data_IF_529566278041
#
_entry.id   IF_529566278041
#
_cell.length_a   1.000
_cell.length_b   1.000
_cell.length_c   1.000
_cell.angle_alpha   90.00
_cell.angle_beta   90.00
_cell.angle_gamma   90.00
#
_symmetry.space_group_name_H-M   'P 1'
#
loop_
_entity.id
_entity.type
_entity.pdbx_description
1 polymer ?
#
# COMPACT_ATOMS: atom_id res chain seq x y z
N UNK A 1 -0.73 -74.76 -7.00
CA UNK A 1 -0.90 -75.97 -5.66
C UNK A 1 -1.56 -75.38 -4.34
N UNK A 2 -2.24 -75.88 -4.45
CA UNK A 2 -3.64 -75.49 -3.16
C UNK A 2 -2.84 -75.76 -1.88
N UNK A 3 -3.00 -75.16 -1.16
CA UNK A 3 -2.93 -75.58 0.54
C UNK A 3 -4.03 -75.08 1.33
N UNK A 4 -5.11 -75.16 1.72
CA UNK A 4 -6.75 -74.95 2.30
C UNK A 4 -5.78 -74.87 3.75
N UNK A 5 -6.25 -74.00 4.77
CA UNK A 5 -5.84 -74.27 5.93
C UNK A 5 -7.51 -74.02 6.84
N UNK A 6 -8.35 -74.98 7.02
CA UNK A 6 -9.17 -75.46 7.82
C UNK A 6 -9.27 -74.54 9.36
N UNK A 7 -10.88 -73.90 9.57
CA UNK A 7 -10.41 -73.17 10.98
C UNK A 7 -11.57 -74.29 11.89
N UNK A 8 -10.74 -74.64 12.89
CA UNK A 8 -11.91 -75.89 13.80
C UNK A 8 -12.37 -75.13 14.57
N UNK A 9 -13.78 -74.68 14.97
CA UNK A 9 -14.39 -74.39 15.87
C UNK A 9 -14.92 -75.24 17.11
N UNK A 10 -13.83 -74.41 18.23
CA UNK A 10 -13.97 -75.33 19.88
C UNK A 10 -15.19 -74.85 20.19
N UNK A 11 -16.37 -75.63 20.41
CA UNK A 11 -17.90 -75.43 21.23
C UNK A 11 -17.31 -75.98 22.49
N UNK A 12 -17.65 -74.47 23.56
CA UNK A 12 -17.16 -74.87 24.79
C UNK A 12 -18.61 -74.85 25.42
N UNK A 13 -19.38 -76.36 25.80
CA UNK A 13 -20.07 -76.00 26.50
C UNK A 13 -20.05 -75.86 28.17
N UNK A 14 -20.95 -75.19 28.67
CA UNK A 14 -21.00 -75.08 30.25
C UNK A 14 -21.85 -75.45 30.01
N UNK A 15 -22.59 -76.53 31.45
CA UNK A 15 -23.92 -76.81 32.21
C UNK A 15 -24.60 -75.60 32.98
N UNK A 16 -25.53 -75.00 32.34
CA UNK A 16 -26.79 -74.46 32.90
C UNK A 16 -27.44 -73.53 31.81
N UNK A 17 -28.38 -74.49 31.62
CA UNK A 17 -29.79 -73.94 30.43
C UNK A 17 -30.08 -72.39 30.32
N UNK A 18 -29.01 -71.76 29.66
CA UNK A 18 -29.93 -70.31 29.32
C UNK A 18 -28.46 -69.50 28.33
N UNK A 19 -29.09 -69.52 26.88
CA UNK A 19 -28.72 -69.34 25.84
C UNK A 19 -28.61 -67.76 26.18
N UNK A 20 -27.44 -66.85 26.31
CA UNK A 20 -27.54 -65.62 25.91
C UNK A 20 -26.83 -65.17 24.50
N UNK A 21 -27.82 -64.79 23.89
CA UNK A 21 -26.88 -64.51 22.22
C UNK A 21 -26.40 -62.99 22.65
N UNK A 22 -25.02 -63.43 22.59
CA UNK A 22 -23.73 -62.75 22.88
C UNK A 22 -23.58 -61.08 21.65
N UNK A 23 -24.08 -61.77 20.58
CA UNK A 23 -23.98 -61.05 19.52
C UNK A 23 -24.67 -59.82 19.08
N UNK A 24 -25.61 -59.48 19.56
CA UNK A 24 -26.88 -58.35 19.51
C UNK A 24 -26.40 -57.30 20.32
N UNK A 25 -25.32 -57.25 21.47
CA UNK A 25 -24.61 -56.10 22.41
C UNK A 25 -23.65 -55.70 21.77
N UNK A 26 -23.11 -56.52 20.83
CA UNK A 26 -21.51 -56.11 20.60
C UNK A 26 -21.65 -54.74 18.81
N UNK A 27 -22.65 -55.40 18.35
CA UNK A 27 -23.28 -54.78 17.37
C UNK A 27 -23.99 -53.25 17.46
N UNK A 28 -24.38 -52.98 18.45
CA UNK A 28 -25.29 -51.92 19.34
C UNK A 28 -24.51 -51.03 20.13
N UNK A 29 -22.92 -51.32 20.48
CA UNK A 29 -21.62 -50.98 20.91
C UNK A 29 -21.33 -50.29 20.07
N UNK A 30 -20.85 -51.01 18.60
CA UNK A 30 -20.23 -50.34 17.43
C UNK A 30 -20.87 -49.54 16.66
N UNK A 31 -22.05 -49.31 16.64
CA UNK A 31 -23.33 -48.73 15.95
C UNK A 31 -22.97 -47.01 16.95
N UNK A 32 -23.27 -47.69 17.96
CA UNK A 32 -23.03 -45.69 19.25
C UNK A 32 -21.49 -45.44 19.38
N UNK A 33 -20.40 -46.21 18.92
CA UNK A 33 -19.38 -45.47 18.77
C UNK A 33 -18.73 -45.08 17.24
N UNK A 34 -19.46 -45.41 16.29
CA UNK A 34 -19.68 -45.08 15.06
C UNK A 34 -20.57 -43.50 14.60
N UNK A 35 -21.69 -43.71 15.60
CA UNK A 35 -21.93 -42.59 15.99
C UNK A 35 -21.52 -41.21 16.54
N UNK A 36 -21.00 -41.75 17.63
CA UNK A 36 -20.23 -40.34 18.22
C UNK A 36 -19.16 -39.69 17.78
N UNK A 37 -18.69 -40.92 16.96
CA UNK A 37 -17.13 -40.47 15.63
C UNK A 37 -17.86 -39.56 15.27
N UNK A 38 -18.63 -39.67 14.31
CA UNK A 38 -19.71 -38.77 13.07
C UNK A 38 -19.78 -37.61 13.14
N UNK A 39 -19.27 -37.68 14.67
CA UNK A 39 -20.79 -36.00 15.35
C UNK A 39 -19.37 -34.87 15.54
N UNK A 40 -18.22 -35.10 15.50
CA UNK A 40 -17.34 -33.75 15.36
C UNK A 40 -16.17 -33.69 14.01
N UNK A 41 -16.85 -34.30 13.20
CA UNK A 41 -16.92 -33.54 11.57
C UNK A 41 -17.33 -32.17 12.10
N UNK A 42 -16.74 -31.49 12.22
CA UNK A 42 -15.99 -29.83 12.03
C UNK A 42 -16.07 -29.42 10.45
N UNK A 43 -16.92 -29.63 9.95
CA UNK A 43 -16.88 -28.70 8.35
C UNK A 43 -16.34 -27.97 8.60
N UNK A 44 -14.76 -27.54 8.66
CA UNK A 44 -14.30 -26.35 8.66
C UNK A 44 -14.66 -25.81 7.07
N UNK A 45 -15.74 -25.04 7.01
CA UNK A 45 -16.41 -23.99 5.99
C UNK A 45 -15.21 -23.31 5.77
N UNK A 46 -14.41 -23.72 4.75
CA UNK A 46 -13.28 -22.87 4.30
C UNK A 46 -13.70 -21.91 3.97
N UNK A 47 -13.82 -20.51 4.82
CA UNK A 47 -13.95 -19.57 4.51
C UNK A 47 -13.53 -19.50 3.40
N UNK A 48 -13.90 -18.45 2.04
CA UNK A 48 -13.53 -17.88 1.00
C UNK A 48 -12.71 -17.05 1.39
N UNK A 49 -11.28 -17.21 0.75
CA UNK A 49 -10.33 -16.17 0.86
C UNK A 49 -11.26 -15.10 -0.06
N UNK A 50 -11.56 -13.82 0.93
CA UNK A 50 -11.88 -12.58 0.21
C UNK A 50 -10.77 -11.82 -0.49
N UNK A 51 -10.92 -11.64 -1.75
CA UNK A 51 -9.88 -11.28 -2.82
C UNK A 51 -10.05 -10.05 -2.72
N UNK A 52 -8.79 -9.46 -2.46
CA UNK A 52 -8.65 -7.22 -2.80
C UNK A 52 -7.60 -7.68 -3.93
N UNK A 53 -7.62 -7.05 -4.86
CA UNK A 53 -7.09 -6.34 -5.88
C UNK A 53 -6.30 -4.55 -5.79
N UNK A 54 -4.99 -5.11 -4.76
CA UNK A 54 -4.49 -3.51 -4.48
C UNK A 54 -3.56 -2.98 -5.69
N UNK A 55 -3.55 -1.41 -5.71
CA UNK A 55 -2.76 -1.38 -7.27
C UNK A 55 -2.20 -0.15 -6.51
N UNK A 56 -0.98 0.02 -6.31
CA UNK A 56 -0.24 1.22 -5.82
C UNK A 56 -0.09 2.13 -7.20
N UNK A 57 0.05 3.52 -6.75
CA UNK A 57 -0.22 4.80 -7.75
C UNK A 57 0.59 4.70 -8.38
N UNK A 58 1.44 4.10 -8.17
CA UNK A 58 2.80 4.04 -9.66
C UNK A 58 3.62 2.67 -9.81
N UNK A 59 4.60 2.72 -10.73
CA UNK A 59 5.33 1.00 -11.49
C UNK A 59 5.55 0.63 -9.67
N UNK A 60 6.21 -0.58 -10.09
CA UNK A 60 6.83 -1.46 -9.34
C UNK A 60 8.24 -0.63 -8.80
N UNK A 61 8.02 -0.66 -7.04
CA UNK A 61 9.60 -0.08 -6.89
C UNK A 61 9.72 -0.10 -5.43
N UNK A 62 10.68 0.47 -4.75
CA UNK A 62 10.92 0.42 -3.09
C UNK A 62 9.77 0.63 -2.15
N UNK A 63 9.10 1.99 -2.90
CA UNK A 63 8.15 2.56 -2.57
C UNK A 63 7.24 1.91 -1.76
N UNK A 64 6.15 0.87 -2.46
CA UNK A 64 5.66 -0.16 -2.34
C UNK A 64 6.07 -1.25 -0.86
N UNK A 65 7.23 -1.57 -0.74
CA UNK A 65 7.95 -2.14 0.31
C UNK A 65 7.07 -2.76 1.61
N UNK A 66 6.44 -2.59 1.88
CA UNK A 66 5.75 -3.00 2.95
C UNK A 66 4.20 -3.77 2.72
N UNK A 67 3.64 -3.51 1.48
CA UNK A 67 2.47 -4.53 0.33
C UNK A 67 3.55 -5.33 0.09
N UNK A 68 4.54 -5.09 -0.49
CA UNK A 68 5.09 -6.87 -1.02
C UNK A 68 5.87 -7.81 -0.32
N UNK A 69 6.31 -7.17 1.06
CA UNK A 69 6.74 -8.01 1.88
C UNK A 69 5.35 -8.81 2.77
N UNK A 70 4.41 -8.33 3.05
CA UNK A 70 3.62 -8.94 3.32
C UNK A 70 2.39 -9.62 2.05
N UNK A 71 2.52 -9.64 1.13
CA UNK A 71 2.07 -10.52 0.29
C UNK A 71 3.31 -11.65 0.27
N UNK A 72 4.26 -11.11 0.18
CA UNK A 72 5.35 -12.22 -0.24
C UNK A 72 5.46 -13.13 1.09
N UNK A 73 5.45 -12.24 2.57
CA UNK A 73 5.25 -13.19 3.28
C UNK A 73 4.49 -14.28 4.23
N UNK A 74 3.19 -14.13 3.37
CA UNK A 74 1.87 -14.56 3.41
C UNK A 74 1.21 -13.31 4.69
N UNK A 75 1.59 -12.76 5.36
CA UNK A 75 0.47 -11.65 6.48
C UNK A 75 -0.85 -11.43 6.15
N UNK A 76 -1.23 -11.15 4.80
CA UNK A 76 -2.09 -11.05 4.00
C UNK A 76 -3.27 -12.39 4.43
N UNK A 77 -2.22 -13.78 4.23
CA UNK A 77 -3.08 -14.99 3.91
C UNK A 77 -3.03 -14.86 5.38
N UNK A 78 -2.30 -14.60 6.45
CA UNK A 78 -2.39 -15.13 7.86
C UNK A 78 -3.79 -14.37 8.46
N UNK A 79 -4.07 -13.40 7.67
CA UNK A 79 -5.10 -12.32 7.92
C UNK A 79 -6.65 -12.83 7.37
N UNK A 80 -6.79 -13.94 6.89
CA UNK A 80 -7.85 -14.83 5.62
C UNK A 80 -8.47 -13.90 4.64
N UNK A 81 -7.34 -13.17 3.92
CA UNK A 81 -7.01 -12.72 2.34
C UNK A 81 -6.48 -12.65 1.54
N UNK A 82 -7.01 -12.92 0.30
CA UNK A 82 -6.06 -13.31 -0.95
C UNK A 82 -6.05 -11.62 -1.37
N UNK A 83 -4.71 -11.60 -1.19
CA UNK A 83 -4.34 -10.16 -1.98
C UNK A 83 -3.59 -10.25 -3.48
N UNK A 84 -3.84 -9.52 -4.40
CA UNK A 84 -3.10 -9.56 -5.70
C UNK A 84 -2.35 -7.84 -6.06
N UNK A 85 -1.35 -8.12 -5.52
CA UNK A 85 -0.31 -6.53 -6.03
C UNK A 85 -0.33 -6.35 -8.14
N UNK A 86 -1.31 -5.56 -8.46
CA UNK A 86 -1.57 -5.50 -9.64
C UNK A 86 -0.66 -3.65 -10.02
N UNK A 87 0.28 -3.34 -10.66
CA UNK A 87 0.45 -1.72 -11.09
C UNK A 87 -0.12 -1.16 -12.03
N UNK A 88 -0.76 -0.20 -12.00
CA UNK A 88 -0.80 0.79 -12.98
C UNK A 88 -0.40 0.45 -14.13
N UNK A 89 -0.85 0.70 -15.64
CA UNK A 89 -0.36 1.16 -16.69
C UNK A 89 -0.68 2.42 -16.95
N UNK A 90 0.08 3.13 -18.50
CA UNK A 90 -0.95 4.64 -18.62
C UNK A 90 -1.57 4.51 -19.37
N UNK A 91 -2.27 3.63 -19.85
CA UNK A 91 -3.81 3.62 -19.68
C UNK A 91 -4.89 3.34 -19.08
N UNK A 92 -4.40 2.87 -17.72
CA UNK A 92 -4.93 2.28 -16.49
C UNK A 92 -4.49 2.64 -15.59
N UNK A 93 -4.74 3.93 -15.14
CA UNK A 93 -4.23 4.83 -13.48
C UNK A 93 -4.74 4.53 -12.46
N UNK A 94 -4.39 4.56 -11.62
CA UNK A 94 -4.70 3.28 -10.47
C UNK A 94 -5.90 4.15 -9.60
N UNK A 95 -6.17 5.28 -9.79
CA UNK A 95 -7.98 5.81 -9.55
C UNK A 95 -9.10 5.61 -10.35
N UNK A 96 -8.70 4.96 -11.64
CA UNK A 96 -9.82 4.48 -12.75
C UNK A 96 -10.36 3.42 -12.34
N UNK A 97 -8.89 2.57 -11.89
CA UNK A 97 -9.09 0.84 -11.54
C UNK A 97 -9.90 0.57 -10.25
N UNK A 98 -9.45 1.76 -9.36
CA UNK A 98 -10.53 1.97 -7.96
C UNK A 98 -11.75 2.23 -8.52
N UNK A 99 -12.35 3.31 -9.53
CA UNK A 99 -13.57 4.06 -9.40
C UNK A 99 -14.37 2.75 -10.45
N UNK A 100 -13.79 1.84 -11.67
CA UNK A 100 -14.49 0.74 -12.12
C UNK A 100 -14.45 -0.61 -11.19
N UNK A 101 -13.98 -0.52 -10.36
CA UNK A 101 -13.99 -1.90 -9.76
C UNK A 101 -13.50 -2.98 -9.55
N UNK A 102 -11.93 -2.71 -10.57
CA UNK A 102 -11.05 -3.38 -11.39
C UNK A 102 -9.67 -3.45 -10.21
N UNK A 103 -9.90 -3.02 -9.50
CA UNK A 103 -9.25 -2.92 -7.86
C UNK A 103 -10.35 -2.29 -6.42
N UNK A 104 -9.63 -2.93 -5.43
CA UNK A 104 -10.53 -2.84 -4.24
C UNK A 104 -9.77 -1.28 -3.24
N UNK A 105 -8.43 -1.26 -3.39
CA UNK A 105 -8.12 -0.52 -2.85
C UNK A 105 -6.54 0.21 -3.86
N UNK A 106 -6.23 1.45 -3.73
CA UNK A 106 -4.96 1.63 -4.00
C UNK A 106 -4.29 2.87 -3.21
N UNK A 107 -3.44 3.55 -3.86
CA UNK A 107 -2.78 4.37 -2.53
C UNK A 107 -2.32 5.86 -3.48
N UNK A 108 -2.75 6.73 -2.61
CA UNK A 108 -2.49 8.42 -3.41
C UNK A 108 -2.26 9.17 -2.55
N UNK A 109 -1.73 10.52 -3.13
CA UNK A 109 -1.05 11.46 -2.01
C UNK A 109 -2.83 12.12 -1.23
N UNK A 110 -2.57 12.60 -0.24
CA UNK A 110 -3.59 13.48 0.68
C UNK A 110 -4.38 14.29 -0.37
N UNK A 111 -3.48 15.32 -0.91
CA UNK A 111 -3.85 16.09 -1.86
C UNK A 111 -4.70 15.75 -3.20
N UNK A 112 -4.38 14.47 -3.68
CA UNK A 112 -5.34 13.72 -4.53
C UNK A 112 -6.15 13.28 -3.85
N UNK A 113 -6.26 12.89 -2.63
CA UNK A 113 -7.73 11.95 -2.41
C UNK A 113 -8.74 13.68 -1.50
N UNK A 114 -7.77 14.77 -1.44
CA UNK A 114 -9.04 16.07 -1.18
C UNK A 114 -9.65 16.34 -2.66
N UNK A 115 -8.96 16.03 -3.87
CA UNK A 115 -9.09 16.61 -4.84
C UNK A 115 -10.71 15.89 -5.60
N UNK A 116 -10.29 14.47 -5.15
CA UNK A 116 -10.97 13.32 -6.02
C UNK A 116 -12.33 13.60 -4.87
N UNK A 117 -12.65 13.90 -3.25
CA UNK A 117 -13.75 14.33 -2.84
C UNK A 117 -13.87 15.36 -3.05
N UNK A 118 -13.68 16.76 -3.35
CA UNK A 118 -14.23 18.02 -4.36
C UNK A 118 -14.95 17.74 -5.33
N UNK A 119 -14.76 16.60 -6.25
CA UNK A 119 -15.16 16.00 -7.16
C UNK A 119 -16.33 15.38 -7.14
N UNK A 120 -16.61 15.22 -5.78
CA UNK A 120 -17.51 14.01 -5.62
C UNK A 120 -17.52 12.47 -5.64
N UNK A 121 -16.28 12.12 -5.37
CA UNK A 121 -15.59 10.55 -4.91
C UNK A 121 -15.34 10.19 -3.95
N UNK A 122 -16.13 9.73 -3.30
CA UNK A 122 -16.36 9.32 -1.83
C UNK A 122 -15.07 8.39 -1.40
N UNK A 123 -14.20 8.71 -0.71
CA UNK A 123 -12.91 7.63 -0.34
C UNK A 123 -12.83 7.51 1.49
N UNK A 124 -12.02 6.67 1.29
CA UNK A 124 -12.11 5.93 2.93
C UNK A 124 -10.26 5.88 2.82
N UNK A 125 -9.64 6.78 3.39
CA UNK A 125 -8.15 6.50 3.94
C UNK A 125 -8.26 5.18 5.01
N UNK A 126 -7.30 3.76 4.99
CA UNK A 126 -7.53 3.36 5.59
C UNK A 126 -6.30 2.85 6.09
N UNK A 127 -4.95 3.40 5.93
CA UNK A 127 -3.60 3.34 5.97
C UNK A 127 -2.83 4.39 5.49
N UNK A 128 -2.31 5.26 6.41
CA UNK A 128 -1.08 6.03 6.12
C UNK A 128 0.20 5.39 6.08
N UNK A 129 0.61 5.58 5.29
CA UNK A 129 2.13 5.09 5.60
C UNK A 129 3.07 6.23 5.28
N UNK A 130 3.38 7.21 4.79
CA UNK A 130 4.06 8.24 4.61
C UNK A 130 3.34 9.60 5.65
N UNK A 131 4.24 9.76 6.35
CA UNK A 131 4.42 10.60 7.63
C UNK A 131 5.04 11.71 7.28
N UNK A 132 5.58 11.75 6.41
CA UNK A 132 6.23 13.23 6.29
C UNK A 132 6.14 13.66 4.70
N UNK A 133 6.02 14.88 3.68
CA UNK A 133 6.49 15.28 2.81
C UNK A 133 7.66 15.12 1.68
N UNK A 134 7.67 14.08 1.10
CA UNK A 134 9.06 13.92 0.59
C UNK A 134 9.49 14.99 -0.86
N UNK A 135 8.09 15.89 -1.41
CA UNK A 135 8.49 16.95 -2.39
C UNK A 135 10.02 17.72 -2.39
N UNK A 136 10.48 18.17 -3.45
CA UNK A 136 11.49 18.53 -3.45
C UNK A 136 11.39 19.82 -4.82
N UNK A 137 11.65 21.14 -4.60
CA UNK A 137 12.01 21.72 -6.11
C UNK A 137 13.68 21.40 -6.02
N UNK A 138 14.39 20.92 -7.19
CA UNK A 138 15.74 21.18 -7.44
C UNK A 138 15.80 22.46 -8.40
N UNK A 139 16.53 22.73 -8.44
CA UNK A 139 17.09 23.76 -9.36
C UNK A 139 18.35 23.88 -10.34
N UNK A 140 18.90 24.83 -10.97
CA UNK A 140 19.95 24.86 -11.43
C UNK A 140 20.91 25.38 -10.93
N UNK A 141 22.53 24.51 -10.93
CA UNK A 141 23.35 25.31 -10.37
C UNK A 141 23.50 26.15 -9.65
N UNK A 142 23.66 27.06 -8.18
CA UNK A 142 23.55 28.29 -7.90
C UNK A 142 22.28 29.30 -7.73
N UNK A 143 21.24 28.51 -8.34
CA UNK A 143 20.27 29.10 -8.16
C UNK A 143 19.06 28.85 -6.91
N UNK A 144 19.13 29.78 -6.29
CA UNK A 144 17.75 29.55 -5.44
C UNK A 144 16.57 29.45 -6.21
N UNK A 145 15.23 28.02 -5.94
CA UNK A 145 14.14 28.11 -6.65
C UNK A 145 13.20 29.00 -6.20
N UNK A 146 13.01 30.00 -4.76
CA UNK A 146 12.54 30.79 -4.67
C UNK A 146 12.83 32.14 -5.22
N UNK A 147 13.37 32.12 -6.02
CA UNK A 147 13.87 33.51 -6.65
C UNK A 147 13.91 32.98 -7.90
N UNK A 148 13.71 32.55 -8.77
CA UNK A 148 13.48 32.10 -9.71
C UNK A 148 11.71 32.40 -10.45
N UNK A 149 11.41 33.80 -10.33
CA UNK A 149 10.28 34.41 -10.99
C UNK A 149 9.70 33.97 -12.72
N UNK A 150 9.20 32.98 -12.64
CA UNK A 150 8.89 32.90 -14.39
C UNK A 150 9.56 31.49 -14.57
N UNK A 151 10.15 30.76 -13.63
CA UNK A 151 11.38 29.96 -14.11
C UNK A 151 9.74 28.58 -15.10
N UNK A 152 10.80 27.62 -15.63
CA UNK A 152 10.75 26.71 -16.59
C UNK A 152 10.73 25.57 -15.27
N UNK A 153 9.54 24.76 -14.86
CA UNK A 153 9.48 24.08 -13.72
C UNK A 153 9.04 22.91 -14.09
N UNK A 154 9.56 21.98 -14.25
CA UNK A 154 9.21 19.88 -14.00
C UNK A 154 8.49 19.73 -13.24
N UNK A 155 7.54 19.23 -13.72
CA UNK A 155 5.99 18.47 -12.51
C UNK A 155 5.61 17.12 -13.38
N UNK A 156 5.21 16.30 -12.60
CA UNK A 156 4.52 15.15 -13.38
C UNK A 156 2.83 15.18 -13.90
N UNK A 157 2.90 14.68 -15.33
CA UNK A 157 1.76 14.28 -15.52
C UNK A 157 0.59 13.69 -14.81
N UNK A 158 0.84 12.92 -13.93
CA UNK A 158 -0.50 12.22 -13.10
C UNK A 158 -0.51 13.26 -11.99
N UNK A 159 -0.75 14.20 -11.87
CA UNK A 159 -1.60 14.97 -10.80
C UNK A 159 -0.73 15.16 -9.49
N UNK A 160 0.61 14.96 -9.09
CA UNK A 160 1.32 15.22 -8.19
C UNK A 160 2.01 16.48 -8.11
N UNK A 161 2.03 17.03 -7.06
CA UNK A 161 2.48 18.75 -6.78
C UNK A 161 1.62 19.65 -6.86
N UNK A 162 0.36 19.41 -5.91
CA UNK A 162 -0.52 20.41 -5.41
C UNK A 162 -0.02 21.60 -4.80
N UNK A 163 1.06 20.78 -3.72
CA UNK A 163 1.31 21.73 -2.85
C UNK A 163 2.53 23.17 -3.21
N UNK A 164 3.29 22.12 -4.55
CA UNK A 164 4.24 23.06 -5.24
C UNK A 164 3.32 24.44 -6.22
N UNK A 165 2.47 23.80 -6.34
CA UNK A 165 1.57 24.97 -7.42
C UNK A 165 0.99 26.20 -6.38
N UNK A 166 0.88 25.79 -5.12
CA UNK A 166 -0.16 26.29 -3.97
C UNK A 166 1.13 27.38 -3.66
N UNK A 167 2.73 27.03 -3.39
CA UNK A 167 3.39 27.19 -2.86
C UNK A 167 3.67 28.96 -3.97
N UNK A 168 4.21 28.56 -5.36
CA UNK A 168 4.53 28.99 -6.13
C UNK A 168 3.05 30.32 -6.49
N UNK A 169 1.53 29.87 -6.63
CA UNK A 169 0.57 31.26 -6.63
C UNK A 169 1.41 31.85 -4.85
N UNK A 170 1.38 31.48 -3.65
CA UNK A 170 1.53 32.07 -3.05
C UNK A 170 2.32 32.73 -2.72
N UNK A 171 3.72 32.30 -3.21
CA UNK A 171 5.09 33.29 -3.15
C UNK A 171 5.11 34.02 -4.50
N UNK A 172 4.28 34.21 -5.11
CA UNK A 172 4.24 34.81 -6.58
C UNK A 172 5.35 35.06 -7.56
N UNK A 173 5.45 33.50 -7.47
CA UNK A 173 6.36 33.20 -8.51
C UNK A 173 6.08 32.65 -9.88
N UNK A 174 5.27 32.39 -10.15
CA UNK A 174 4.61 32.59 -11.49
C UNK A 174 5.13 31.67 -12.36
N UNK A 175 5.53 29.81 -11.73
CA UNK A 175 6.15 29.63 -12.43
C UNK A 175 5.30 28.85 -13.84
N UNK A 176 6.39 28.49 -14.56
CA UNK A 176 5.92 27.80 -15.72
C UNK A 176 5.99 26.21 -16.00
N UNK A 177 4.63 25.33 -15.21
CA UNK A 177 4.66 24.37 -15.36
C UNK A 177 5.06 23.29 -16.17
N UNK A 178 6.07 22.74 -16.54
CA UNK A 178 6.17 21.64 -17.75
C UNK A 178 6.17 20.47 -17.60
N UNK A 179 4.96 19.38 -17.54
CA UNK A 179 4.42 18.28 -17.47
C UNK A 179 6.03 17.31 -18.30
N UNK A 180 6.24 16.01 -17.21
CA UNK A 180 7.26 14.94 -17.39
C UNK A 180 6.26 13.92 -17.11
N UNK A 181 6.88 12.85 -17.82
CA UNK A 181 5.95 11.36 -17.42
C UNK A 181 6.56 10.71 -15.68
N UNK A 182 8.00 10.68 -15.74
CA UNK A 182 8.73 9.62 -15.74
C UNK A 182 10.13 9.89 -15.17
N UNK A 183 10.92 10.75 -15.76
CA UNK A 183 12.29 11.14 -15.60
C UNK A 183 12.89 12.48 -15.55
N UNK A 184 13.70 12.77 -15.37
CA UNK A 184 14.69 13.91 -15.19
C UNK A 184 15.09 14.57 -16.17
N UNK A 185 15.33 13.82 -17.41
CA UNK A 185 15.50 14.24 -18.57
C UNK A 185 16.01 15.79 -19.18
N UNK A 186 14.40 16.12 -19.07
CA UNK A 186 14.44 17.40 -19.56
C UNK A 186 15.29 18.20 -18.56
N UNK A 187 15.37 18.35 -17.21
CA UNK A 187 16.11 18.99 -16.57
C UNK A 187 17.59 18.59 -16.68
N UNK A 188 17.92 17.55 -16.75
CA UNK A 188 19.62 17.20 -16.87
C UNK A 188 20.16 17.73 -18.30
N UNK A 189 19.23 17.74 -19.15
CA UNK A 189 19.72 18.25 -20.83
C UNK A 189 19.61 19.94 -20.09
N UNK A 190 19.31 20.64 -19.45
CA UNK A 190 19.51 22.01 -19.16
C UNK A 190 18.03 22.61 -19.84
N UNK A 191 17.28 22.05 -20.48
CA UNK A 191 16.07 22.63 -21.00
C UNK A 191 14.54 22.84 -20.08
N UNK A 192 14.72 22.25 -18.54
CA UNK A 192 14.16 23.46 -17.10
C UNK A 192 15.33 24.12 -16.14
N UNK A 193 14.54 25.11 -15.98
CA UNK A 193 15.58 26.09 -15.06
C UNK A 193 15.74 25.14 -13.49
N UNK A 194 14.43 24.55 -13.01
CA UNK A 194 14.17 23.73 -11.87
C UNK A 194 12.90 22.01 -12.19
N UNK A 195 13.09 21.36 -11.52
CA UNK A 195 12.36 20.61 -11.04
C UNK A 195 11.89 20.24 -9.97
N UNK A 196 10.57 19.42 -10.00
CA UNK A 196 9.73 18.77 -8.87
C UNK A 196 9.94 17.07 -8.92
N UNK A 197 10.88 16.98 -7.83
CA UNK A 197 11.15 15.56 -7.33
C UNK A 197 10.97 15.07 -6.10
N UNK A 198 10.60 14.10 -6.11
CA UNK A 198 10.59 12.86 -4.75
C UNK A 198 11.49 12.64 -4.19
N UNK A 199 12.20 13.03 -2.93
CA UNK A 199 13.44 12.60 -2.19
C UNK A 199 13.97 11.18 -2.50
N UNK A 200 13.27 10.25 -2.46
CA UNK A 200 13.22 8.78 -2.93
C UNK A 200 13.94 8.46 -3.80
N UNK A 201 13.14 8.91 -5.16
CA UNK A 201 13.40 8.71 -6.45
C UNK A 201 13.78 9.63 -7.24
N UNK A 202 13.19 10.54 -8.21
CA UNK A 202 14.14 11.21 -8.75
C UNK A 202 14.87 12.27 -8.64
N UNK A 203 15.00 12.72 -7.11
CA UNK A 203 16.33 13.45 -6.17
C UNK A 203 17.59 12.80 -6.47
N UNK A 204 17.64 11.27 -6.56
CA UNK A 204 18.98 10.17 -6.66
C UNK A 204 18.93 10.06 -8.10
N UNK A 205 18.00 9.96 -8.99
CA UNK A 205 18.25 10.05 -10.45
C UNK A 205 19.13 11.54 -10.55
N UNK A 206 18.52 12.55 -10.09
CA UNK A 206 19.65 13.58 -10.34
C UNK A 206 20.97 13.18 -9.89
N UNK A 207 21.09 12.74 -8.43
CA UNK A 207 22.96 13.16 -8.45
C UNK A 207 23.56 11.90 -8.92
N UNK A 208 22.81 10.44 -9.72
CA UNK A 208 23.70 10.03 -10.57
C UNK A 208 24.07 10.58 -11.74
N UNK A 209 23.17 11.65 -12.40
CA UNK A 209 22.90 11.93 -13.41
C UNK A 209 24.26 13.31 -13.69
N UNK A 210 24.95 13.50 -11.90
CA UNK A 210 25.98 14.45 -11.99
C UNK A 210 25.42 15.70 -11.52
N UNK A 211 24.08 15.95 -11.05
CA UNK A 211 23.56 17.53 -10.68
C UNK A 211 24.13 17.78 -9.39
N UNK A 212 25.07 18.61 -9.56
CA UNK A 212 25.32 19.19 -8.21
C UNK A 212 24.40 19.92 -7.17
N UNK A 213 24.04 18.89 -6.15
CA UNK A 213 22.99 19.80 -5.37
C UNK A 213 23.35 19.94 -4.20
N UNK A 214 22.95 21.21 -3.72
CA UNK A 214 23.33 22.13 -2.01
C UNK A 214 22.27 22.39 -1.50
N UNK A 215 22.43 23.08 -0.53
CA UNK A 215 21.37 23.67 0.26
C UNK A 215 20.81 25.39 -0.29
N UNK A 216 21.63 25.47 -1.66
CA UNK A 216 21.15 26.51 -2.09
C UNK A 216 20.50 26.55 -3.66
N UNK A 217 20.68 25.63 -3.58
CA UNK A 217 19.68 24.86 -5.51
C UNK A 217 18.52 23.96 -5.05
N UNK A 218 18.23 23.73 -3.95
CA UNK A 218 17.10 23.06 -3.30
C UNK A 218 16.02 23.55 -1.99
N UNK A 219 14.90 23.47 -2.31
CA UNK A 219 13.77 23.36 -1.50
C UNK A 219 12.66 22.69 -1.01
N UNK A 220 13.01 22.06 0.29
CA UNK A 220 12.06 21.04 0.41
C UNK A 220 10.78 21.35 1.35
N UNK A 221 9.98 21.09 0.84
CA UNK A 221 8.42 21.06 1.53
C UNK A 221 8.45 21.05 3.02
N UNK A 222 8.86 19.84 3.40
CA UNK A 222 8.65 19.51 4.77
C UNK A 222 9.36 20.54 5.45
N UNK A 223 10.23 21.07 5.11
CA UNK A 223 11.06 22.21 5.79
C UNK A 223 10.18 23.96 5.90
N UNK A 224 9.58 23.38 5.23
CA UNK A 224 9.07 25.24 5.09
C UNK A 224 7.64 25.65 4.90
N UNK A 225 6.71 24.22 6.17
CA UNK A 225 5.03 25.25 5.99
C UNK A 225 4.56 23.61 5.18
N UNK A 226 4.91 23.04 4.77
CA UNK A 226 3.95 22.39 3.53
C UNK A 226 4.46 20.65 3.97
N UNK A 227 5.25 20.40 5.27
CA UNK A 227 4.76 18.95 5.61
C UNK A 227 3.25 18.32 5.63
N UNK A 228 2.96 18.23 4.46
CA UNK A 228 1.81 17.23 4.39
C UNK A 228 1.86 15.87 4.04
N UNK A 229 1.16 14.80 4.88
CA UNK A 229 1.34 13.41 4.72
C UNK A 229 0.67 13.06 3.23
N UNK A 230 2.04 12.20 2.80
CA UNK A 230 1.53 11.50 0.82
C UNK A 230 0.79 10.47 1.09
N UNK A 231 1.80 9.48 0.74
CA UNK A 231 1.02 8.08 0.36
C UNK A 231 0.03 7.44 1.57
N UNK A 232 -1.03 7.49 1.62
CA UNK A 232 -2.08 6.66 2.02
C UNK A 232 -2.63 5.57 1.24
N UNK A 233 -3.33 4.23 1.85
CA UNK A 233 -4.67 3.34 0.99
C UNK A 233 -5.63 3.95 1.46
N UNK A 234 -6.37 3.91 0.09
CA UNK A 234 -8.01 4.48 0.21
C UNK A 234 -8.69 3.29 -0.86
N UNK A 235 -10.29 3.08 0.11
CA UNK A 235 -10.92 2.27 -0.50
C UNK A 235 -11.83 3.60 -1.12
N UNK A 236 -12.81 2.97 -1.62
CA UNK A 236 -13.72 3.66 -2.22
C UNK A 236 -14.88 3.49 -0.78
N UNK A 237 -15.60 5.05 -0.55
CA UNK A 237 -16.65 4.46 0.43
C UNK A 237 -17.14 3.54 0.55
N UNK A 238 -18.39 3.05 -0.42
CA UNK A 238 -19.31 2.20 -0.69
C UNK A 238 -18.39 0.86 -0.25
N UNK A 239 -17.30 0.54 -0.70
CA UNK A 239 -16.53 -0.64 -0.64
C UNK A 239 -16.29 -0.80 0.86
N UNK A 240 -15.82 0.06 1.01
CA UNK A 240 -15.59 0.23 2.45
C UNK A 240 -16.73 -0.12 3.63
N UNK A 241 -17.51 0.39 3.57
CA UNK A 241 -19.02 0.10 4.47
C UNK A 241 -19.85 -1.25 4.04
N UNK A 242 -19.04 -1.47 3.01
CA UNK A 242 -20.09 -3.36 3.02
C UNK A 242 -18.53 -4.19 3.23
N UNK A 243 -17.30 -3.90 3.59
CA UNK A 243 -16.38 -5.06 3.50
C UNK A 243 -15.13 -4.46 4.71
N UNK A 244 -16.09 -4.04 5.86
CA UNK A 244 -15.10 -2.91 6.99
C UNK A 244 -13.68 -3.87 7.74
N UNK A 245 -14.23 -4.83 8.00
CA UNK A 245 -13.29 -5.86 8.31
C UNK A 245 -12.77 -6.29 7.58
N UNK A 246 -12.43 -6.54 6.41
CA UNK A 246 -11.62 -6.64 5.32
C UNK A 246 -10.58 -5.93 5.01
N UNK A 247 -11.21 -4.31 4.87
CA UNK A 247 -10.40 -3.01 4.85
C UNK A 247 -9.28 -2.85 6.32
N UNK A 248 -9.64 -3.14 7.60
CA UNK A 248 -9.27 -3.48 8.97
C UNK A 248 -8.41 -4.66 8.85
N UNK A 249 -8.47 -5.75 8.12
CA UNK A 249 -7.64 -6.77 8.03
C UNK A 249 -6.19 -6.39 6.62
N UNK A 250 -6.65 -6.14 5.77
CA UNK A 250 -5.80 -5.55 4.61
C UNK A 250 -4.51 -4.58 5.17
N UNK A 251 -5.48 -3.34 6.05
CA UNK A 251 -4.47 -2.60 6.88
C UNK A 251 -3.57 -3.13 7.65
N UNK A 252 -3.57 -3.68 8.87
CA UNK A 252 -2.96 -4.63 10.00
C UNK A 252 -2.06 -5.24 8.81
N UNK A 253 -2.63 -6.08 8.08
CA UNK A 253 -1.51 -7.22 7.69
C UNK A 253 -0.51 -6.08 6.76
N UNK A 254 -0.93 -4.88 5.68
CA UNK A 254 0.10 -4.15 5.22
C UNK A 254 0.76 -3.40 6.42
N UNK A 255 0.74 -3.06 7.21
CA UNK A 255 1.39 -2.54 8.85
C UNK A 255 2.61 -3.54 9.40
N UNK A 256 2.13 -5.03 9.33
CA UNK A 256 2.91 -5.82 9.62
C UNK A 256 4.29 -5.64 8.83
N UNK A 257 3.76 -5.68 7.12
CA UNK A 257 4.78 -5.85 6.43
C UNK A 257 6.22 -4.56 6.03
N UNK A 258 5.35 -3.51 7.07
CA UNK A 258 6.39 -2.14 6.46
C UNK A 258 6.93 -2.15 7.95
N UNK A 259 6.46 -2.59 9.35
CA UNK A 259 7.26 -2.98 10.45
C UNK A 259 8.35 -4.34 10.41
N UNK A 260 7.93 -5.11 9.45
CA UNK A 260 9.02 -6.37 8.72
C UNK A 260 10.24 -5.49 7.98
N UNK A 261 9.55 -4.21 7.08
CA UNK A 261 11.12 -4.17 5.96
C UNK A 261 11.59 -3.66 6.96
N UNK A 262 11.04 -2.93 7.99
CA UNK A 262 11.90 -1.87 8.47
C UNK A 262 12.98 -2.50 9.33
N UNK A 263 12.86 -3.77 9.68
CA UNK A 263 13.59 -4.54 11.02
C UNK A 263 14.68 -5.27 9.77
N UNK A 264 14.75 -5.66 8.56
CA UNK A 264 14.91 -6.64 7.88
C UNK A 264 14.96 -5.51 5.90
N UNK A 265 15.59 -4.66 6.15
CA UNK A 265 15.93 -3.75 5.01
C UNK A 265 16.74 -4.79 3.86
N UNK A 266 17.67 -5.30 3.93
CA UNK A 266 18.34 -6.26 3.21
C UNK A 266 17.30 -7.29 2.04
N UNK A 267 16.34 -8.17 3.18
CA UNK A 267 15.55 -9.12 2.72
C UNK A 267 14.34 -8.18 1.99
N UNK A 268 14.37 -7.04 2.50
CA UNK A 268 12.69 -6.40 1.96
C UNK A 268 13.45 -5.72 0.74
N UNK A 269 14.70 -5.76 0.36
CA UNK A 269 15.27 -4.68 -0.64
C UNK A 269 15.55 -5.79 -2.10
N UNK A 270 15.42 -7.52 -1.46
CA UNK A 270 15.66 -8.54 -2.52
C UNK A 270 13.96 -8.40 -2.90
N UNK A 271 13.20 -9.03 -1.97
CA UNK A 271 11.63 -8.91 -2.45
C UNK A 271 11.14 -7.96 -3.46
N UNK A 272 11.56 -6.55 -2.95
CA UNK A 272 11.17 -5.46 -3.73
C UNK A 272 11.64 -5.40 -5.19
N UNK A 273 12.95 -6.22 -5.48
CA UNK A 273 13.35 -6.60 -6.82
C UNK A 273 13.06 -7.52 -7.63
N UNK A 274 11.88 -8.95 -6.95
CA UNK A 274 11.19 -10.04 -7.66
C UNK A 274 10.46 -8.90 -8.09
N UNK A 275 9.67 -7.84 -7.95
CA UNK A 275 8.47 -7.01 -8.14
C UNK A 275 8.83 -6.15 -9.09
N UNK A 276 9.80 -5.62 -9.30
CA UNK A 276 10.71 -4.94 -10.65
C UNK A 276 10.90 -6.01 -11.12
N UNK A 277 11.54 -7.05 -11.32
CA UNK A 277 11.62 -7.79 -12.55
C UNK A 277 10.76 -8.24 -13.27
N UNK A 278 9.72 -8.31 -12.41
CA UNK A 278 8.69 -9.33 -12.92
C UNK A 278 7.58 -7.96 -13.80
N UNK A 279 7.83 -6.47 -13.21
CA UNK A 279 7.23 -5.81 -14.11
C UNK A 279 7.91 -5.19 -15.17
N UNK A 280 9.12 -5.68 -15.39
CA UNK A 280 10.21 -5.03 -16.40
C UNK A 280 10.55 -3.96 -15.89
N UNK A 281 11.06 -3.31 -15.11
CA UNK A 281 10.84 -1.83 -14.49
C UNK A 281 12.75 -1.57 -14.89
N UNK A 282 12.63 -0.95 -15.68
CA UNK A 282 14.05 0.20 -15.91
C UNK A 282 14.68 0.87 -14.59
N UNK A 283 15.59 -0.08 -13.80
CA UNK A 283 16.19 -0.02 -12.64
C UNK A 283 17.00 -0.34 -12.18
N UNK A 284 17.84 -0.39 -11.31
CA UNK A 284 18.82 -1.09 -10.73
C UNK A 284 18.67 -1.16 -9.33
N UNK A 285 19.66 -2.69 -8.53
CA UNK A 285 19.21 -2.67 -7.10
C UNK A 285 19.55 -1.41 -6.31
N UNK A 286 20.58 -0.69 -6.57
CA UNK A 286 21.50 0.34 -5.69
C UNK A 286 20.24 1.65 -6.13
N UNK A 287 19.52 1.84 -6.98
CA UNK A 287 18.69 2.98 -7.16
C UNK A 287 17.15 2.74 -6.03
N UNK A 288 17.23 1.17 -5.86
CA UNK A 288 15.85 0.72 -5.00
C UNK A 288 16.16 0.74 -3.72
N UNK A 289 17.94 0.52 -3.48
CA UNK A 289 18.53 0.63 -2.11
C UNK A 289 18.54 1.89 -1.59
N UNK A 290 18.56 2.80 -2.13
CA UNK A 290 18.44 4.18 -1.89
C UNK A 290 16.99 4.61 -1.73
N UNK A 291 16.15 4.26 -2.11
CA UNK A 291 14.58 4.84 -2.29
C UNK A 291 14.39 4.25 -1.29
N UNK A 292 14.34 2.73 -0.96
CA UNK A 292 14.18 2.03 0.21
C UNK A 292 14.45 3.04 2.01
N UNK A 293 15.26 3.41 1.19
CA UNK A 293 16.45 3.76 2.81
C UNK A 293 15.66 5.29 3.19
N UNK A 294 15.35 5.95 1.66
CA UNK A 294 14.45 6.98 2.15
C UNK A 294 13.06 6.91 2.49
N UNK A 295 12.28 5.97 1.90
CA UNK A 295 10.69 5.71 2.12
C UNK A 295 10.71 5.00 3.86
N UNK A 296 11.65 4.18 4.00
CA UNK A 296 12.00 3.58 5.71
C UNK A 296 11.58 5.25 6.50
N UNK A 297 12.50 6.04 6.07
CA UNK A 297 12.56 7.40 6.93
C UNK A 297 11.28 8.26 6.90
N UNK A 298 10.70 8.06 5.81
CA UNK A 298 9.22 8.96 6.07
C UNK A 298 7.99 8.47 6.25
N UNK A 299 8.19 7.14 6.99
CA UNK A 299 7.11 6.00 7.90
C UNK A 299 7.55 7.18 9.23
N UNK A 300 8.66 7.58 9.65
CA UNK A 300 8.88 7.96 10.95
C UNK A 300 8.10 9.63 11.08
N UNK A 301 7.09 9.86 11.78
CA UNK A 301 7.07 11.03 11.51
C UNK A 301 7.62 12.05 12.56
N UNK A 302 8.09 13.67 12.00
CA UNK A 302 9.28 14.47 12.84
C UNK A 302 9.03 14.60 13.89
N UNK A 303 8.15 15.30 14.31
CA UNK A 303 7.26 15.58 15.59
C UNK A 303 7.65 14.88 16.88
N UNK A 304 6.56 13.42 16.62
CA UNK A 304 6.24 11.95 17.62
C UNK A 304 7.81 11.46 17.41
N UNK A 305 8.26 11.28 16.15
CA UNK A 305 9.74 10.40 16.00
C UNK A 305 8.74 8.83 16.28
N UNK A 306 7.44 8.58 16.18
CA UNK A 306 6.92 7.46 15.54
C UNK A 306 6.30 6.96 14.39
N UNK A 307 5.86 5.83 14.27
CA UNK A 307 5.83 5.19 13.02
C UNK A 307 4.14 5.09 13.06
N UNK A 308 3.22 5.62 12.86
CA UNK A 308 1.83 5.87 13.83
C UNK A 308 0.71 5.22 12.95
N UNK A 309 0.93 5.31 10.98
CA UNK A 309 0.29 4.12 10.34
C UNK A 309 -0.88 5.20 10.40
N UNK A 310 -1.28 6.57 10.91
CA UNK A 310 -2.75 7.04 10.43
C UNK A 310 -2.71 8.37 10.07
N UNK A 311 -3.75 8.93 9.31
CA UNK A 311 -4.01 9.96 8.71
C UNK A 311 -4.32 10.87 9.79
N UNK A 312 -3.45 12.07 9.72
CA UNK A 312 -3.35 13.25 11.25
C UNK A 312 -4.31 14.42 10.27
N UNK A 313 -5.59 14.89 11.12
CA UNK A 313 -6.12 15.86 11.18
C UNK A 313 -5.82 17.03 10.80
N UNK A 314 -4.52 17.66 11.52
CA UNK A 314 -3.84 18.91 11.02
C UNK A 314 -3.34 18.74 10.07
N UNK A 315 -2.59 17.83 9.28
CA UNK A 315 -2.25 17.56 7.96
C UNK A 315 -3.05 17.55 7.19
N UNK A 316 -4.19 16.97 6.65
CA UNK A 316 -5.06 17.30 6.15
C UNK A 316 -6.30 18.68 5.73
N UNK A 317 -6.22 19.62 7.38
CA UNK A 317 -6.44 20.68 7.23
C UNK A 317 -5.56 21.78 6.91
N UNK A 318 -4.56 21.34 7.12
CA UNK A 318 -3.46 22.28 6.10
C UNK A 318 -3.77 22.21 4.41
N UNK A 319 -3.40 20.75 4.05
CA UNK A 319 -3.82 20.51 2.51
C UNK A 319 -4.92 21.03 2.14
N UNK A 320 -5.79 21.11 2.84
CA UNK A 320 -7.32 21.19 2.46
C UNK A 320 -7.42 22.96 2.50
N UNK A 321 -7.05 23.66 3.34
CA UNK A 321 -7.15 25.15 3.33
C UNK A 321 -5.76 25.61 2.42
N UNK A 322 -4.72 24.95 2.03
CA UNK A 322 -3.74 25.91 1.26
C UNK A 322 -4.32 25.42 -0.12
N UNK A 323 -4.77 24.17 -0.58
CA UNK A 323 -5.93 24.12 -1.91
C UNK A 323 -7.08 24.59 -2.45
N UNK A 324 -7.80 24.90 -1.06
CA UNK A 324 -8.74 26.01 -1.47
C UNK A 324 -8.46 27.45 -1.34
N UNK A 325 -7.12 28.05 -0.99
CA UNK A 325 -6.50 29.52 -0.59
C UNK A 325 -6.29 29.39 -2.17
N UNK A 326 -5.90 28.74 -3.18
CA UNK A 326 -5.27 28.82 -4.36
C UNK A 326 -6.31 28.27 -5.27
N UNK A 327 -7.58 28.01 -5.32
CA UNK A 327 -8.50 27.70 -5.74
C UNK A 327 -8.24 26.10 -6.99
N UNK A 328 -7.84 25.35 -5.91
CA UNK A 328 -7.60 24.18 -6.37
C UNK A 328 -8.77 23.26 -6.06
N UNK A 329 -9.81 23.51 -4.92
CA UNK A 329 -10.66 22.49 -4.36
C UNK A 329 -11.94 24.20 -4.45
N UNK A 330 -12.68 23.77 -4.60
CA UNK A 330 -14.28 24.21 -4.42
C UNK A 330 -14.37 24.53 -3.59
N UNK A 331 -13.70 23.64 -2.30
CA UNK A 331 -14.43 24.05 -0.68
C UNK A 331 -13.47 23.36 0.01
N UNK A 332 -13.49 23.90 1.11
CA UNK A 332 -12.43 22.52 2.37
C UNK A 332 -13.24 21.46 2.38
N UNK A 333 -12.49 20.77 2.36
CA UNK A 333 -12.68 19.11 2.70
C UNK A 333 -12.27 18.78 4.11
N UNK A 334 -12.96 18.16 4.98
CA UNK A 334 -12.84 17.52 6.13
C UNK A 334 -12.41 16.19 6.52
N UNK A 335 -11.35 16.06 7.58
CA UNK A 335 -10.58 15.27 7.83
C UNK A 335 -12.04 14.16 7.95
N UNK A 336 -12.96 14.32 8.91
CA UNK A 336 -14.13 13.47 8.77
C UNK A 336 -14.52 12.94 7.19
N UNK A 337 -14.34 13.22 6.26
CA UNK A 337 -14.74 13.23 5.53
C UNK A 337 -13.56 11.71 4.72
N UNK A 338 -12.79 11.59 4.92
CA UNK A 338 -11.55 10.65 4.62
C UNK A 338 -11.59 9.45 5.82
N UNK A 339 -12.17 9.43 6.72
CA UNK A 339 -12.21 8.23 7.83
C UNK A 339 -13.33 7.09 7.68
N UNK A 340 -13.18 6.24 7.82
CA UNK A 340 -14.14 5.34 8.07
C UNK A 340 -15.07 5.40 9.18
N UNK A 341 -14.96 5.51 10.08
CA UNK A 341 -15.70 5.71 11.71
C UNK A 341 -16.00 7.23 11.77
N UNK A 342 -17.14 7.87 12.05
CA UNK A 342 -17.66 9.23 12.57
C UNK A 342 -17.34 9.00 13.97
#
# INVERSE_FOLDING_TARGET
>A
MIKERILISRRVYLSSGRSVNLCGSLLIAAFFAMFVFCGNMVFATTAKEETIVFTPQWTAQAQFVGYYVAEYKGFYREAGLNVHIEHPTTTQPAINRLLSGDCQATTMQVCQALENLDKGISLVNILQTSMNNAMVIVSARGKDPLTQKGAKVGIWSAGFGHLAICMSIKDHLNYQWVRFAQDVNLFVAGALDATLVMSYNEYNQLIQAGIEITDKNVYRFCDHGYNVQEDGVYMTREYYERHPEQAKKFAKASQKGWEWAVRHPEEALDIVMQYVNKDHIATNRVMQQLMLKEVLRLLVDRESKKREYRLRPDMVHLASRLMKENNMLSREVKYEELIGEK
#
